data_IF_366829402524
#
_entry.id   IF_366829402524
#
_cell.length_a   1.000
_cell.length_b   1.000
_cell.length_c   1.000
_cell.angle_alpha   90.00
_cell.angle_beta   90.00
_cell.angle_gamma   90.00
#
_symmetry.space_group_name_H-M   'P 1'
#
loop_
_entity.id
_entity.type
_entity.pdbx_description
1 polymer ?
#
# COMPACT_ATOMS: atom_id res chain seq x y z
N UNK A 1 1.79 6.45 10.93
CA UNK A 1 0.82 6.35 9.62
C UNK A 1 0.85 4.60 9.14
N UNK A 2 1.48 3.85 9.19
CA UNK A 2 1.84 2.25 9.20
C UNK A 2 0.74 1.52 10.49
N UNK A 3 0.88 2.07 11.73
CA UNK A 3 0.69 1.56 12.53
C UNK A 3 -1.29 1.96 12.43
N UNK A 4 -1.49 2.96 12.10
CA UNK A 4 -3.15 3.35 11.57
C UNK A 4 -3.77 2.18 10.67
N UNK A 5 -3.16 1.87 9.44
CA UNK A 5 -3.29 0.76 8.68
C UNK A 5 -3.44 -0.21 9.31
N UNK A 6 -2.55 -0.69 10.26
CA UNK A 6 -2.97 -2.38 11.05
C UNK A 6 -4.34 -1.93 11.70
N UNK A 7 -4.99 -1.18 12.15
CA UNK A 7 -6.27 -1.19 12.76
C UNK A 7 -6.86 -1.78 11.72
N UNK A 8 -7.26 -0.66 10.55
CA UNK A 8 -7.86 -1.28 9.59
C UNK A 8 -7.33 -2.23 8.96
N UNK A 9 -6.52 -2.75 8.67
CA UNK A 9 -6.51 -4.93 9.02
C UNK A 9 -6.88 -5.54 9.82
N UNK A 10 -7.00 -5.70 10.64
CA UNK A 10 -7.74 -6.32 11.91
C UNK A 10 -9.32 -5.75 11.21
N UNK A 11 -10.15 -4.37 11.01
CA UNK A 11 -11.48 -4.08 10.37
C UNK A 11 -11.51 -5.26 9.48
N UNK A 12 -10.50 -5.57 8.28
CA UNK A 12 -10.74 -6.06 7.12
C UNK A 12 -11.00 -7.54 7.77
N UNK A 13 -10.55 -8.34 8.61
CA UNK A 13 -10.57 -9.54 9.11
C UNK A 13 -11.97 -9.87 10.03
N UNK A 14 -12.51 -8.65 10.45
CA UNK A 14 -14.03 -8.49 11.12
C UNK A 14 -15.18 -8.16 10.03
N UNK A 15 -14.87 -7.61 8.90
CA UNK A 15 -15.77 -7.39 7.71
C UNK A 15 -15.56 -8.47 6.39
N UNK A 16 -17.20 -9.28 6.85
CA UNK A 16 -17.34 -10.77 5.46
C UNK A 16 -16.69 -9.61 3.92
N UNK A 17 -16.06 -10.37 3.32
CA UNK A 17 -15.42 -9.97 1.80
C UNK A 17 -16.99 -9.73 1.15
N UNK A 18 -17.13 -8.93 0.23
CA UNK A 18 -18.22 -8.84 -0.61
C UNK A 18 -19.09 -7.75 0.07
N UNK A 19 -18.66 -7.37 1.56
CA UNK A 19 -19.86 -6.26 1.91
C UNK A 19 -19.26 -4.97 1.86
N UNK A 20 -20.28 -3.90 1.92
CA UNK A 20 -19.96 -2.37 2.44
C UNK A 20 -18.89 -2.03 2.54
N UNK A 21 -18.74 -2.57 3.91
CA UNK A 21 -17.94 -1.95 5.00
C UNK A 21 -16.63 -3.01 4.98
N UNK A 22 -16.50 -3.82 4.18
CA UNK A 22 -15.07 -4.78 3.81
C UNK A 22 -14.43 -3.97 2.78
N UNK A 23 -15.28 -3.42 1.63
CA UNK A 23 -14.50 -2.33 0.52
C UNK A 23 -14.06 -1.14 1.51
N UNK A 24 -15.02 -0.74 1.76
CA UNK A 24 -14.36 0.58 2.63
C UNK A 24 -13.06 0.05 3.56
N UNK A 25 -13.21 -0.47 4.50
CA UNK A 25 -12.25 -0.94 5.55
C UNK A 25 -10.63 -1.50 4.82
N UNK A 26 -11.23 -1.86 3.48
CA UNK A 26 -10.00 -2.64 2.93
C UNK A 26 -9.06 -1.26 2.14
N UNK A 27 -9.71 -0.23 1.19
CA UNK A 27 -9.61 0.54 0.55
C UNK A 27 -8.75 1.41 1.58
N UNK A 28 -9.09 1.97 3.26
CA UNK A 28 -8.33 2.57 3.46
C UNK A 28 -7.29 2.06 4.24
N UNK A 29 -7.07 0.75 4.58
CA UNK A 29 -5.70 -0.19 5.07
C UNK A 29 -4.80 0.07 3.38
N UNK A 30 -5.19 -0.20 2.32
CA UNK A 30 -4.29 0.17 1.50
C UNK A 30 -3.46 1.61 0.70
N UNK A 31 -4.68 2.81 1.58
CA UNK A 31 -4.87 4.09 1.27
C UNK A 31 -3.32 4.72 2.50
N UNK A 32 -3.66 4.03 4.21
CA UNK A 32 -2.58 4.22 4.90
C UNK A 32 -1.34 3.59 4.02
N UNK A 33 -1.37 2.43 4.08
CA UNK A 33 -0.04 1.94 3.59
C UNK A 33 0.52 2.65 1.97
N UNK A 34 -0.34 3.41 1.40
CA UNK A 34 0.26 4.17 0.09
C UNK A 34 1.20 5.48 0.51
N UNK A 35 0.07 6.53 1.73
CA UNK A 35 0.88 7.46 2.68
C UNK A 35 1.80 6.74 3.24
N UNK A 36 1.88 5.78 3.97
CA UNK A 36 3.49 5.46 4.66
C UNK A 36 4.50 5.11 3.60
N UNK A 37 4.27 4.19 2.60
CA UNK A 37 5.28 4.21 1.69
C UNK A 37 6.03 5.72 0.61
N UNK A 38 5.01 6.37 0.41
CA UNK A 38 4.80 7.45 -0.10
C UNK A 38 5.36 8.48 0.70
N UNK A 39 5.52 8.39 2.49
CA UNK A 39 6.33 9.22 3.08
C UNK A 39 7.61 8.62 3.13
N UNK A 40 8.39 7.41 3.51
CA UNK A 40 9.25 6.73 3.00
C UNK A 40 9.99 7.31 2.04
N UNK A 41 9.49 7.01 0.86
CA UNK A 41 9.45 7.53 -0.54
C UNK A 41 10.28 8.84 -0.60
N UNK A 42 9.51 9.93 -0.14
CA UNK A 42 10.19 11.05 0.22
C UNK A 42 11.09 11.27 0.97
N UNK A 43 11.23 10.77 2.25
CA UNK A 43 12.31 10.32 2.98
C UNK A 43 13.58 10.24 2.36
N UNK A 44 13.84 9.15 1.83
CA UNK A 44 14.79 8.38 1.34
C UNK A 44 15.19 8.79 0.02
N UNK A 45 14.38 9.62 -1.17
CA UNK A 45 14.88 10.22 -2.34
C UNK A 45 15.43 11.42 -1.76
N UNK A 46 15.39 12.36 -0.81
CA UNK A 46 16.05 13.69 -0.06
C UNK A 46 17.35 13.17 0.11
N UNK A 47 17.91 11.59 0.54
CA UNK A 47 19.10 11.41 0.55
C UNK A 47 19.55 10.36 -0.67
N UNK A 48 18.91 10.90 -2.14
CA UNK A 48 19.20 10.16 -2.95
C UNK A 48 19.36 8.90 -3.28
N UNK A 49 18.35 8.30 -2.61
CA UNK A 49 18.36 6.60 -2.37
C UNK A 49 17.96 6.11 -3.33
N UNK A 50 17.84 5.43 -3.95
CA UNK A 50 17.38 4.14 -5.43
C UNK A 50 15.66 3.58 -4.81
N UNK A 51 15.76 3.15 -3.71
CA UNK A 51 14.75 2.73 -2.89
C UNK A 51 13.41 3.87 -2.76
N UNK A 52 13.96 5.47 -2.71
CA UNK A 52 13.50 6.46 -2.59
C UNK A 52 12.46 6.70 -3.83
N UNK A 53 13.21 6.83 -5.33
CA UNK A 53 12.56 6.59 -6.01
C UNK A 53 11.65 5.77 -6.25
N UNK A 54 11.94 4.32 -6.21
CA UNK A 54 11.08 2.75 -6.21
C UNK A 54 9.82 2.90 -5.49
N UNK A 55 9.78 3.56 -4.34
CA UNK A 55 8.50 3.71 -3.31
C UNK A 55 7.73 4.81 -3.66
N UNK A 56 8.65 5.84 -4.41
CA UNK A 56 7.35 7.15 -5.04
C UNK A 56 7.07 6.56 -6.35
N UNK A 57 7.86 5.67 -7.43
CA UNK A 57 6.76 5.13 -8.26
C UNK A 57 5.82 4.33 -8.13
N UNK A 58 5.83 3.35 -6.97
CA UNK A 58 5.04 2.19 -6.90
C UNK A 58 3.92 3.00 -6.00
N UNK A 59 3.55 4.16 -5.54
CA UNK A 59 2.26 4.99 -4.99
C UNK A 59 2.10 5.74 -6.13
N UNK A 60 3.19 6.02 -7.28
CA UNK A 60 2.55 7.05 -8.11
C UNK A 60 2.00 6.33 -9.41
N UNK A 61 2.12 4.93 -9.73
CA UNK A 61 1.58 4.10 -10.74
C UNK A 61 0.58 3.51 -9.40
N UNK A 62 0.76 2.90 -8.61
CA UNK A 62 -0.12 1.82 -8.11
C UNK A 62 -1.24 2.51 -7.19
N UNK A 63 -1.43 3.54 -7.27
CA UNK A 63 -2.01 4.57 -6.87
C UNK A 63 -3.44 4.89 -7.70
N UNK A 64 -3.19 5.03 -8.66
CA UNK A 64 -4.09 5.43 -9.89
C UNK A 64 -4.72 3.78 -10.39
N UNK A 65 -3.70 2.66 -10.17
CA UNK A 65 -4.02 1.80 -10.94
C UNK A 65 -5.39 1.44 -9.84
N UNK A 66 -5.02 1.18 -8.37
CA UNK A 66 -6.16 1.12 -7.63
C UNK A 66 -7.38 1.72 -7.54
N UNK A 67 -7.37 3.12 -7.96
CA UNK A 67 -8.16 3.73 -8.09
C UNK A 67 -8.99 3.03 -9.26
N UNK A 68 -8.58 3.18 -10.40
CA UNK A 68 -8.85 3.01 -11.76
C UNK A 68 -9.80 1.55 -11.84
N UNK A 69 -9.24 0.20 -11.20
CA UNK A 69 -9.64 -0.83 -10.57
C UNK A 69 -11.11 -0.69 -9.44
N UNK A 70 -11.00 0.06 -8.62
CA UNK A 70 -11.97 -0.09 -7.90
C UNK A 70 -13.21 0.84 -8.50
N UNK A 71 -13.10 1.75 -9.22
CA UNK A 71 -14.20 2.28 -10.45
C UNK A 71 -14.31 1.44 -11.43
N UNK A 72 -13.38 0.43 -11.31
CA UNK A 72 -14.15 -0.45 -12.82
C UNK A 72 -14.78 -1.59 -12.72
N UNK A 73 -14.57 -2.10 -11.40
CA UNK A 73 -14.62 -3.51 -11.43
C UNK A 73 -15.44 -3.56 -9.72
N UNK A 74 -16.56 -4.47 -9.62
CA UNK A 74 -17.55 -4.27 -8.17
C UNK A 74 -16.62 -5.13 -7.42
N UNK A 75 -16.31 -4.40 -6.43
CA UNK A 75 -15.67 -5.49 -4.93
C UNK A 75 -14.43 -4.47 -4.84
N UNK A 76 -13.53 -5.23 -3.78
CA UNK A 76 -12.35 -5.03 -3.41
C UNK A 76 -11.26 -5.60 -3.86
N UNK A 77 -11.49 -6.88 -4.53
CA UNK A 77 -10.84 -8.13 -5.02
C UNK A 77 -9.05 -7.78 -5.83
N UNK A 78 -9.82 -7.01 -7.03
CA UNK A 78 -8.73 -6.18 -7.72
C UNK A 78 -8.05 -4.83 -7.25
N UNK A 79 -8.51 -4.46 -6.69
CA UNK A 79 -8.32 -2.67 -5.79
C UNK A 79 -7.04 -3.35 -4.74
N UNK A 80 -7.65 -4.70 -4.13
CA UNK A 80 -6.25 -5.31 -3.47
C UNK A 80 -5.21 -5.74 -3.85
N UNK A 81 -5.66 -6.45 -4.74
CA UNK A 81 -4.21 -7.09 -5.52
C UNK A 81 -3.38 -6.25 -6.16
N UNK A 82 -3.63 -5.01 -6.35
CA UNK A 82 -2.80 -4.01 -7.04
C UNK A 82 -2.26 -3.62 -5.42
N UNK A 83 -2.86 -3.14 -4.55
CA UNK A 83 -2.24 -2.70 -3.39
C UNK A 83 -1.36 -3.60 -2.73
N UNK A 84 -1.29 -4.67 -2.64
CA UNK A 84 -0.86 -6.30 -2.11
C UNK A 84 0.53 -6.14 -2.63
N UNK A 85 0.58 -5.73 -4.39
CA UNK A 85 1.34 -6.39 -4.95
C UNK A 85 2.47 -4.97 -4.57
N UNK A 86 1.96 -3.30 -5.36
CA UNK A 86 2.74 -1.94 -4.68
C UNK A 86 3.17 -2.83 -3.17
N UNK A 87 2.61 -3.24 -1.95
CA UNK A 87 3.28 -3.10 -0.55
C UNK A 87 3.93 -4.00 -0.65
N UNK A 88 3.81 -5.22 -1.09
CA UNK A 88 4.61 -6.60 -1.37
C UNK A 88 5.79 -5.73 -1.40
N UNK A 89 6.09 -5.47 -3.02
CA UNK A 89 7.63 -5.50 -3.73
C UNK A 89 8.15 -3.79 -2.65
N UNK A 90 7.53 -3.24 -1.90
CA UNK A 90 7.79 -1.95 -1.11
C UNK A 90 8.59 -2.58 0.35
N UNK A 91 7.97 -4.14 0.44
CA UNK A 91 8.00 -4.67 1.98
C UNK A 91 9.64 -5.26 1.76
N UNK A 92 9.72 -5.81 0.77
CA UNK A 92 10.45 -6.93 0.51
C UNK A 92 12.08 -6.02 -0.01
N UNK A 93 12.52 -5.13 -1.01
CA UNK A 93 13.04 -4.03 -1.34
C UNK A 93 13.56 -3.35 0.20
N UNK A 94 12.79 -2.67 1.27
CA UNK A 94 12.95 -1.90 1.79
C UNK A 94 13.58 -3.36 3.48
N UNK A 95 12.88 -4.59 3.22
CA UNK A 95 13.62 -5.50 4.24
C UNK A 95 15.40 -5.65 3.87
N UNK A 96 15.26 -6.14 2.46
CA UNK A 96 16.56 -6.08 1.66
C UNK A 96 17.58 -5.11 2.08
N UNK A 97 17.29 -3.57 2.05
CA UNK A 97 18.05 -2.46 2.40
C UNK A 97 18.43 -2.42 4.16
N UNK A 98 17.59 -2.69 4.88
CA UNK A 98 17.71 -3.19 6.41
C UNK A 98 18.82 -4.42 6.90
N UNK A 99 18.72 -5.78 6.08
CA UNK A 99 19.54 -6.90 6.20
C UNK A 99 20.85 -6.41 5.20
N UNK A 100 21.17 -5.86 3.99
CA UNK A 100 22.06 -5.78 3.50
C UNK A 100 22.98 -4.30 4.26
N UNK A 101 22.46 -3.92 4.87
CA UNK A 101 23.41 -2.80 5.80
C UNK A 101 24.02 -3.26 7.38
N UNK A 102 23.51 -4.46 7.28
CA UNK A 102 24.64 -4.98 8.31
C UNK A 102 25.51 -5.82 7.84
#
# INVERSE_FOLDING_TARGET
IFAVGLIFLIAVAVFPSGTSPHVMVSLSFFGFCALGIFLVGVGESLEKSKLGYLSLALVTVGTPLAYLSAVTFTGAAIPEMVGVICFSVFSISYALKIYGSK
#
